data_IF_860638205151
#
_entry.id   IF_860638205151
#
_cell.length_a   1.000
_cell.length_b   1.000
_cell.length_c   1.000
_cell.angle_alpha   90.00
_cell.angle_beta   90.00
_cell.angle_gamma   90.00
#
_symmetry.space_group_name_H-M   'P 1'
#
loop_
_entity.id
_entity.type
_entity.pdbx_description
1 polymer ?
#
# COMPACT_ATOMS: atom_id res chain seq x y z
N UNK A 1 -6.74 -13.25 15.22
CA UNK A 1 -5.81 -12.85 13.92
C UNK A 1 -4.70 -11.72 14.10
N UNK A 2 -3.82 -10.81 13.76
CA UNK A 2 -2.91 -9.68 13.75
C UNK A 2 -3.91 -8.62 13.10
N UNK A 3 -3.78 -7.36 13.45
CA UNK A 3 -4.04 -6.24 13.30
C UNK A 3 -2.78 -5.62 11.71
N UNK A 4 -3.63 -5.28 10.71
CA UNK A 4 -2.12 -5.63 9.91
C UNK A 4 -1.42 -4.76 10.16
N UNK A 5 -1.39 -3.54 11.31
CA UNK A 5 -0.44 -2.74 11.13
C UNK A 5 0.72 -2.97 12.36
N UNK A 6 -0.06 -4.10 12.34
CA UNK A 6 1.49 -4.84 13.57
C UNK A 6 2.52 -5.71 12.93
N UNK A 7 2.11 -5.81 11.27
CA UNK A 7 2.32 -6.61 10.71
C UNK A 7 3.66 -5.45 9.88
N UNK A 8 5.06 -5.72 9.57
CA UNK A 8 6.35 -4.60 8.82
C UNK A 8 5.16 -4.81 7.54
N UNK A 9 5.25 -3.73 6.97
CA UNK A 9 4.92 -3.20 5.73
C UNK A 9 5.70 -3.06 4.51
N UNK A 10 5.55 -3.96 3.62
CA UNK A 10 6.19 -4.77 2.44
C UNK A 10 5.84 -4.34 1.09
N UNK A 11 6.63 -3.01 -0.05
CA UNK A 11 6.06 -2.55 -1.07
C UNK A 11 6.10 -3.37 -2.01
N UNK A 12 6.67 -4.60 -1.98
CA UNK A 12 6.97 -5.39 -2.46
C UNK A 12 5.53 -6.33 -3.32
N UNK A 13 4.91 -7.06 -2.11
CA UNK A 13 3.27 -7.63 -2.00
C UNK A 13 2.46 -6.64 -2.77
N UNK A 14 2.24 -5.07 -3.04
CA UNK A 14 1.43 -4.69 -3.92
C UNK A 14 1.99 -4.12 -4.73
N UNK A 15 3.27 -4.48 -5.60
CA UNK A 15 3.69 -4.53 -6.85
C UNK A 15 2.73 -5.12 -8.11
N UNK A 16 2.06 -5.69 -7.51
CA UNK A 16 0.72 -6.06 -8.56
C UNK A 16 0.08 -5.21 -9.41
N UNK A 17 -0.45 -4.26 -8.24
CA UNK A 17 -1.36 -3.01 -9.28
C UNK A 17 -0.68 -1.89 -10.02
N UNK A 18 0.71 -2.30 -10.24
CA UNK A 18 1.65 -1.59 -11.40
C UNK A 18 1.57 -2.26 -12.41
N UNK A 19 1.16 -3.64 -12.53
CA UNK A 19 1.40 -4.66 -13.31
C UNK A 19 0.50 -4.91 -14.70
N UNK A 20 1.02 -4.03 -15.76
CA UNK A 20 -0.09 -3.40 -17.39
C UNK A 20 0.45 -3.90 -17.97
N UNK A 21 1.45 -5.13 -18.09
CA UNK A 21 2.10 -5.99 -19.57
C UNK A 21 1.12 -6.18 -20.45
N UNK A 22 -0.41 -6.53 -20.02
CA UNK A 22 -1.21 -7.44 -20.60
C UNK A 22 -2.16 -6.47 -20.99
N UNK A 23 -1.98 -5.13 -21.17
CA UNK A 23 -3.05 -3.94 -20.72
C UNK A 23 -2.32 -2.73 -22.41
N UNK A 24 -3.22 -2.92 -23.01
CA UNK A 24 -3.34 -1.46 -23.88
C UNK A 24 -4.41 -0.66 -24.30
N UNK A 25 -3.93 0.78 -23.83
CA UNK A 25 -4.63 1.65 -24.29
C UNK A 25 -4.82 2.98 -25.88
N UNK A 26 -5.69 2.68 -26.75
CA UNK A 26 -5.50 3.36 -28.14
C UNK A 26 -5.35 5.05 -28.08
N UNK A 27 -5.95 5.26 -26.57
CA UNK A 27 -6.03 6.88 -25.95
C UNK A 27 -4.45 7.51 -25.60
N UNK A 28 -3.87 8.18 -26.22
CA UNK A 28 -2.22 8.53 -26.10
C UNK A 28 -2.10 9.53 -24.86
N UNK A 29 -3.80 10.39 -24.68
CA UNK A 29 -3.45 10.78 -23.06
C UNK A 29 -3.21 9.75 -21.65
N UNK A 30 -4.24 9.11 -22.39
CA UNK A 30 -4.56 7.87 -20.52
C UNK A 30 -3.39 7.58 -20.40
N UNK A 31 -2.66 7.16 -21.87
CA UNK A 31 -0.86 6.19 -21.32
C UNK A 31 -0.37 7.23 -20.86
N UNK A 32 0.18 8.64 -21.31
CA UNK A 32 0.74 9.22 -20.16
C UNK A 32 0.29 9.66 -19.12
N UNK A 33 -1.15 9.49 -18.93
CA UNK A 33 -1.97 9.66 -17.11
C UNK A 33 -1.39 8.13 -16.36
N UNK A 34 -1.28 7.41 -17.31
CA UNK A 34 -1.31 5.87 -16.34
C UNK A 34 0.09 5.75 -15.90
N UNK A 35 1.47 6.46 -16.73
CA UNK A 35 2.40 6.33 -16.55
C UNK A 35 2.93 7.34 -15.22
N UNK A 36 2.32 8.36 -15.31
CA UNK A 36 2.31 9.73 -14.13
C UNK A 36 1.82 8.91 -12.82
N UNK A 37 0.35 8.40 -12.85
CA UNK A 37 -0.05 7.70 -11.58
C UNK A 37 0.45 6.36 -11.23
N UNK A 38 1.07 5.75 -11.78
CA UNK A 38 1.87 4.73 -11.48
C UNK A 38 3.50 5.23 -10.89
N UNK A 39 4.13 5.73 -11.59
CA UNK A 39 5.17 6.54 -10.91
C UNK A 39 5.16 7.12 -9.74
N UNK A 40 3.72 8.00 -9.45
CA UNK A 40 3.63 8.04 -8.14
C UNK A 40 2.75 6.94 -7.41
N UNK A 41 2.61 6.43 -7.34
CA UNK A 41 1.67 5.02 -6.76
C UNK A 41 3.11 4.24 -5.93
N UNK A 42 4.15 3.79 -6.82
CA UNK A 42 5.53 3.45 -6.89
C UNK A 42 6.48 4.58 -5.52
N UNK A 43 6.75 5.56 -5.87
CA UNK A 43 7.11 6.29 -4.93
C UNK A 43 6.50 6.26 -3.40
N UNK A 44 5.19 6.59 -3.67
CA UNK A 44 4.28 6.43 -2.52
C UNK A 44 4.46 5.22 -1.24
N UNK A 45 4.42 4.21 -1.88
CA UNK A 45 5.10 3.06 -1.74
C UNK A 45 6.12 2.42 -0.70
N UNK A 46 7.20 3.13 -1.31
CA UNK A 46 8.38 3.72 -1.50
C UNK A 46 8.82 4.20 0.27
N UNK A 47 8.09 5.46 -0.40
CA UNK A 47 8.06 6.02 1.16
C UNK A 47 7.36 5.90 2.22
N UNK A 48 6.32 5.02 1.99
CA UNK A 48 5.88 4.21 3.41
C UNK A 48 6.34 3.43 4.00
N UNK A 49 6.67 2.72 2.75
CA UNK A 49 7.88 1.32 3.54
C UNK A 49 8.91 1.96 4.56
N UNK A 50 9.20 3.07 3.39
CA UNK A 50 10.59 3.58 4.34
C UNK A 50 9.84 4.29 6.28
N UNK A 51 9.01 4.56 5.62
CA UNK A 51 8.59 5.95 7.50
C UNK A 51 8.29 4.59 8.30
N UNK A 52 7.55 3.09 7.66
CA UNK A 52 7.44 1.92 8.64
C UNK A 52 8.14 1.67 9.43
N UNK A 53 9.44 1.49 8.29
CA UNK A 53 10.29 0.78 8.55
C UNK A 53 11.24 1.74 10.09
N UNK A 54 11.24 2.94 10.02
CA UNK A 54 11.71 3.94 10.69
C UNK A 54 10.48 3.90 11.98
N UNK A 55 9.23 4.25 11.82
CA UNK A 55 8.59 4.16 12.91
C UNK A 55 8.87 2.69 13.89
N UNK A 56 9.01 2.13 12.97
CA UNK A 56 8.93 0.26 14.16
C UNK A 56 9.98 0.14 14.97
N UNK A 57 11.22 0.81 14.30
CA UNK A 57 12.68 0.91 15.16
C UNK A 57 12.21 2.07 16.48
N UNK A 58 11.94 3.05 16.37
CA UNK A 58 11.52 3.80 17.37
C UNK A 58 10.54 3.41 18.41
N UNK A 59 9.38 2.51 17.77
CA UNK A 59 8.59 1.82 18.73
C UNK A 59 9.52 0.65 19.45
N UNK A 60 9.87 0.15 18.64
CA UNK A 60 10.96 -0.81 19.83
C UNK A 60 11.80 -0.71 20.42
N UNK A 61 12.68 0.70 20.83
CA UNK A 61 13.24 0.98 21.57
C UNK A 61 12.39 1.68 22.87
N UNK A 62 11.30 2.52 21.79
CA UNK A 62 10.39 3.39 22.67
C UNK A 62 9.91 1.80 24.08
N UNK A 63 9.67 0.67 23.37
CA UNK A 63 8.93 -0.71 23.94
C UNK A 63 10.24 -1.48 25.07
N UNK A 64 11.25 -1.47 24.34
CA UNK A 64 12.50 -2.47 25.11
C UNK A 64 13.12 -0.86 26.28
N UNK A 65 12.63 0.19 26.40
CA UNK A 65 12.70 0.61 27.37
C UNK A 65 11.17 1.44 28.16
N UNK A 66 10.51 0.66 27.91
CA UNK A 66 9.18 0.85 28.76
C UNK A 66 8.41 1.82 28.50
N UNK A 67 9.01 2.26 27.60
CA UNK A 67 7.88 3.88 27.32
C UNK A 67 6.88 3.86 27.03
N UNK A 68 6.43 2.53 26.22
CA UNK A 68 4.98 2.37 25.85
C UNK A 68 4.50 0.39 26.11
N UNK A 69 3.39 0.59 26.63
CA UNK A 69 2.65 -0.56 26.11
C UNK A 69 1.68 -0.68 24.90
N UNK A 70 1.05 0.46 23.99
CA UNK A 70 0.07 0.58 23.15
C UNK A 70 0.62 -0.23 22.11
N UNK A 71 -0.10 -0.95 21.28
CA UNK A 71 0.09 -1.23 19.88
C UNK A 71 0.58 -0.37 19.26
N UNK A 72 0.96 -0.69 18.33
CA UNK A 72 2.38 -0.02 17.28
C UNK A 72 1.09 1.20 16.52
N UNK A 73 0.20 0.69 15.84
CA UNK A 73 -0.69 1.55 15.01
C UNK A 73 -1.22 2.58 15.70
N UNK A 74 -1.55 2.83 16.85
CA UNK A 74 -1.64 3.91 18.12
C UNK A 74 -0.71 4.80 18.20
N UNK A 75 0.37 4.05 18.60
CA UNK A 75 1.80 4.83 18.71
C UNK A 75 2.58 5.52 17.78
N UNK A 76 2.33 4.85 16.71
CA UNK A 76 2.87 5.47 15.15
C UNK A 76 2.09 6.82 14.95
N UNK A 77 0.40 6.76 14.78
CA UNK A 77 -0.27 7.72 14.99
C UNK A 77 0.11 9.02 15.82
N UNK A 78 0.73 9.02 17.15
CA UNK A 78 0.36 9.64 18.08
C UNK A 78 2.23 10.32 17.77
N UNK A 79 3.14 9.34 17.47
CA UNK A 79 4.47 9.81 18.23
C UNK A 79 5.19 10.16 16.86
N UNK A 80 4.91 9.60 15.44
CA UNK A 80 5.50 9.74 14.40
C UNK A 80 4.23 10.05 13.26
N UNK A 81 3.77 10.87 13.60
CA UNK A 81 2.40 11.69 12.18
C UNK A 81 2.92 11.23 11.04
N UNK A 82 4.14 11.25 10.79
CA UNK A 82 4.70 11.28 8.77
C UNK A 82 4.39 9.73 8.54
N UNK A 83 4.20 8.80 9.11
CA UNK A 83 3.74 7.31 9.27
C UNK A 83 2.53 7.50 8.81
N UNK A 84 1.73 8.48 9.45
CA UNK A 84 0.11 8.57 9.41
C UNK A 84 0.28 9.02 7.73
N UNK A 85 0.49 10.13 7.64
CA UNK A 85 0.77 11.07 6.96
C UNK A 85 0.61 10.19 5.40
N UNK A 86 2.11 9.24 5.12
CA UNK A 86 2.31 8.75 4.23
C UNK A 86 1.04 7.66 3.77
N UNK A 87 0.77 7.06 5.09
CA UNK A 87 0.05 6.21 4.68
C UNK A 87 -1.51 6.53 4.42
N UNK A 88 -1.63 7.84 4.26
CA UNK A 88 -2.89 8.26 3.77
C UNK A 88 -2.67 8.66 2.37
N UNK A 89 -1.42 9.10 1.89
CA UNK A 89 -1.00 9.67 0.83
C UNK A 89 -0.93 8.44 -0.03
N UNK A 90 -0.36 7.04 0.23
CA UNK A 90 -0.71 5.99 -0.26
C UNK A 90 -1.90 5.46 -0.43
N UNK A 91 -3.00 5.39 -0.09
CA UNK A 91 -4.62 5.14 0.24
C UNK A 91 -4.62 6.05 -1.40
N UNK A 92 -4.98 7.02 -1.06
CA UNK A 92 -4.69 8.22 -1.98
C UNK A 92 -4.22 7.87 -3.23
N UNK A 93 -2.83 7.62 -3.68
CA UNK A 93 -2.27 7.68 -4.65
C UNK A 93 -2.96 6.01 -5.54
N UNK A 94 -3.24 5.30 -4.30
CA UNK A 94 -3.54 3.64 -5.01
C UNK A 94 -5.37 4.21 -5.44
N UNK A 95 -6.21 4.71 -4.60
CA UNK A 95 -7.28 5.01 -5.28
C UNK A 95 -6.90 5.74 -6.45
N UNK A 96 -6.48 6.71 -7.02
CA UNK A 96 -6.26 7.29 -7.95
C UNK A 96 -5.60 6.43 -8.84
N UNK A 97 -4.46 5.54 -8.96
CA UNK A 97 -4.56 4.28 -9.58
C UNK A 97 -5.28 3.44 -10.14
N UNK A 98 -6.08 3.31 -9.14
CA UNK A 98 -7.70 2.20 -9.74
C UNK A 98 -8.29 2.90 -10.65
N UNK A 99 -8.58 4.09 -10.57
CA UNK A 99 -9.89 5.14 -10.68
C UNK A 99 -8.80 5.30 -12.54
N UNK A 100 -7.77 5.32 -12.82
CA UNK A 100 -7.25 5.80 -13.97
C UNK A 100 -6.86 4.75 -14.76
N UNK A 101 -6.82 3.49 -14.50
CA UNK A 101 -6.73 2.19 -14.75
C UNK A 101 -7.79 1.36 -15.45
N UNK A 102 -8.86 1.90 -14.40
CA UNK A 102 -10.56 1.13 -15.07
C UNK A 102 -10.54 2.15 -16.18
N UNK A 103 -10.71 3.12 -16.35
CA UNK A 103 -10.76 4.06 -17.50
C UNK A 103 -10.34 3.57 -18.47
N UNK A 104 -8.89 3.69 -18.77
CA UNK A 104 -8.01 3.38 -19.48
C UNK A 104 -7.71 1.85 -20.35
N UNK A 105 -8.04 0.59 -19.42
CA UNK A 105 -8.26 -0.42 -19.57
C UNK A 105 -10.03 -1.61 -19.29
N UNK A 106 -10.78 -0.42 -18.73
CA UNK A 106 -12.12 -1.09 -18.59
C UNK A 106 -11.86 -2.49 -17.40
N UNK A 107 -12.99 -2.86 -17.92
CA UNK A 107 -13.58 -4.32 -17.27
C UNK A 107 -12.20 -5.39 -17.07
N UNK A 108 -11.49 -5.57 -18.27
CA UNK A 108 -10.76 -6.75 -17.89
C UNK A 108 -9.74 -5.94 -16.98
N UNK A 109 -8.93 -4.83 -16.47
CA UNK A 109 -8.20 -4.50 -15.62
C UNK A 109 -9.07 -4.69 -14.37
N UNK A 110 -10.53 -4.44 -13.98
CA UNK A 110 -10.89 -4.76 -12.44
C UNK A 110 -10.95 -6.18 -12.42
N UNK A 111 -11.13 -6.88 -13.64
CA UNK A 111 -11.37 -8.40 -13.26
C UNK A 111 -9.84 -8.98 -12.70
N UNK A 112 -8.35 -8.28 -13.61
CA UNK A 112 -7.21 -9.10 -13.03
C UNK A 112 -7.05 -8.47 -11.51
N UNK A 113 -7.22 -7.47 -11.56
CA UNK A 113 -7.39 -6.48 -10.04
C UNK A 113 -8.01 -7.26 -9.04
N UNK A 114 -8.88 -7.19 -9.39
CA UNK A 114 -10.05 -8.43 -8.15
C UNK A 114 -9.47 -9.66 -7.47
N UNK A 115 -8.74 -10.25 -8.77
CA UNK A 115 -7.98 -11.40 -8.91
C UNK A 115 -6.53 -11.46 -7.87
N UNK A 116 -6.46 -10.42 -8.64
CA UNK A 116 -4.78 -10.54 -8.11
C UNK A 116 -4.33 -10.05 -6.31
N UNK A 117 -5.74 -8.96 -5.98
CA UNK A 117 -6.28 -8.29 -4.46
C UNK A 117 -6.50 -9.77 -3.95
N UNK A 118 -7.62 -10.81 -4.01
CA UNK A 118 -8.36 -11.70 -3.65
C UNK A 118 -6.83 -12.56 -3.27
N UNK A 119 -5.77 -13.20 -4.40
CA UNK A 119 -4.86 -13.84 -4.07
C UNK A 119 -4.16 -13.32 -2.79
N UNK A 120 -3.35 -11.70 -2.66
CA UNK A 120 -3.38 -11.16 -1.36
C UNK A 120 -3.63 -11.04 -0.06
N UNK A 121 -5.18 -11.00 -0.05
CA UNK A 121 -5.91 -11.63 0.89
C UNK A 121 -5.77 -12.75 1.72
N UNK A 122 -5.73 -13.92 0.65
CA UNK A 122 -5.52 -14.83 0.98
C UNK A 122 -4.33 -15.42 1.52
N UNK A 123 -3.18 -15.09 0.91
CA UNK A 123 -1.70 -15.12 1.57
C UNK A 123 -1.76 -14.23 2.70
N UNK A 124 -2.66 -12.85 2.82
CA UNK A 124 -2.24 -12.48 4.14
C UNK A 124 -3.15 -13.27 5.16
N UNK A 125 -4.18 -13.79 5.31
CA UNK A 125 -5.12 -14.50 5.81
C UNK A 125 -4.41 -15.38 6.49
N UNK A 126 -3.66 -16.49 5.36
CA UNK A 126 -3.28 -17.36 5.57
C UNK A 126 -1.54 -17.55 6.95
N UNK A 127 -1.24 -16.28 6.82
CA UNK A 127 0.03 -15.55 7.24
C UNK A 127 -0.68 -14.93 8.67
N UNK A 128 -1.78 -15.67 8.81
CA UNK A 128 -2.66 -14.80 10.43
C UNK A 128 -2.24 -13.55 10.66
N UNK A 129 -2.96 -12.49 9.41
CA UNK A 129 -3.48 -11.14 9.83
C UNK A 129 -4.21 -10.73 8.89
N UNK A 130 -5.36 -9.76 9.00
CA UNK A 130 -5.70 -8.78 7.79
C UNK A 130 -4.85 -8.38 6.94
N UNK A 131 -5.38 -8.02 5.34
CA UNK A 131 -4.74 -7.48 4.67
C UNK A 131 -4.63 -6.20 4.74
N UNK A 132 -4.45 -5.08 4.90
CA UNK A 132 -4.34 -3.79 4.51
C UNK A 132 -4.47 -3.33 3.03
N UNK A 133 -5.83 -2.72 2.65
CA UNK A 133 -6.06 -2.56 1.27
C UNK A 133 -5.64 -1.01 1.13
N UNK A 134 -4.81 -0.47 0.16
CA UNK A 134 -3.93 0.65 -0.17
C UNK A 134 -4.61 0.78 -2.22
#
# INVERSE_FOLDING_TARGET
>A
MLDPTEVPFDASKLAFRTNFDDFRTDDPALTHVLENVKNSYRDRLLTFESKDKDAREQYKAAKDNGLTTDPFARWAVQNYPSWHQAKESLEAAGAQLTQVAIRAFGSAYEYKFQHEQSAFNQAAYQAGYYPELF
#
